data_IF_753178664190
#
_entry.id   IF_753178664190
#
_cell.length_a   1.000
_cell.length_b   1.000
_cell.length_c   1.000
_cell.angle_alpha   90.00
_cell.angle_beta   90.00
_cell.angle_gamma   90.00
#
_symmetry.space_group_name_H-M   'P 1'
#
loop_
_entity.id
_entity.type
_entity.pdbx_description
1 polymer ?
#
# COMPACT_ATOMS: atom_id res chain seq x y z
N UNK A 1 14.46 -38.64 4.35
CA UNK A 1 15.09 -38.45 3.39
C UNK A 1 13.66 -37.91 2.36
N UNK A 2 13.53 -36.76 2.71
CA UNK A 2 12.21 -35.90 1.66
C UNK A 2 13.12 -36.28 0.35
N UNK A 3 12.58 -36.86 -0.90
CA UNK A 3 13.02 -36.94 -2.04
C UNK A 3 13.46 -35.84 -2.46
N UNK A 4 13.90 -35.44 -3.68
CA UNK A 4 14.21 -34.12 -4.30
C UNK A 4 12.80 -33.56 -4.87
N UNK A 5 12.91 -32.04 -4.33
CA UNK A 5 11.77 -31.15 -5.03
C UNK A 5 11.84 -31.33 -6.06
N UNK A 6 11.26 -31.72 -6.86
CA UNK A 6 10.81 -31.66 -8.31
C UNK A 6 10.25 -30.55 -8.72
N UNK A 7 11.09 -29.45 -9.72
CA UNK A 7 10.13 -28.25 -10.31
C UNK A 7 9.38 -28.57 -11.18
N UNK A 8 8.39 -28.03 -11.24
CA UNK A 8 6.98 -28.45 -11.72
C UNK A 8 6.92 -27.29 -12.73
N UNK A 9 7.70 -27.48 -14.00
CA UNK A 9 7.97 -26.69 -14.65
C UNK A 9 6.56 -26.52 -16.11
N UNK A 10 5.66 -27.30 -15.44
CA UNK A 10 4.05 -27.58 -16.13
C UNK A 10 3.05 -26.83 -15.23
N UNK A 11 3.31 -26.09 -14.00
CA UNK A 11 2.20 -25.49 -13.27
C UNK A 11 1.77 -24.04 -13.49
N UNK A 12 0.43 -23.67 -13.98
CA UNK A 12 -0.01 -22.35 -14.04
C UNK A 12 -0.51 -21.69 -12.97
N UNK A 13 0.01 -22.07 -11.43
CA UNK A 13 -0.09 -21.30 -10.11
C UNK A 13 0.37 -20.41 -10.27
N UNK A 14 -0.10 -19.06 -9.67
CA UNK A 14 0.43 -18.71 -9.37
C UNK A 14 2.26 -18.63 -8.35
N UNK A 15 2.84 -17.77 -8.63
CA UNK A 15 4.03 -18.20 -7.33
C UNK A 15 3.12 -18.23 -5.82
N UNK A 16 3.44 -18.92 -4.83
CA UNK A 16 3.31 -18.77 -3.33
C UNK A 16 2.57 -17.62 -2.59
N UNK A 17 3.29 -16.68 -2.83
CA UNK A 17 3.07 -15.25 -2.11
C UNK A 17 2.01 -14.72 -2.71
N UNK A 18 1.72 -14.70 -4.23
CA UNK A 18 0.42 -14.00 -4.82
C UNK A 18 -0.39 -15.00 -4.68
N UNK A 19 -0.75 -16.20 -4.19
CA UNK A 19 -1.62 -16.95 -4.11
C UNK A 19 -2.24 -17.11 -2.49
N UNK A 20 -1.05 -16.83 -1.81
CA UNK A 20 -1.29 -16.38 -0.34
C UNK A 20 -2.14 -14.99 0.30
N UNK A 21 -1.34 -13.94 -0.82
CA UNK A 21 -2.16 -12.21 -0.52
C UNK A 21 -3.51 -12.21 -1.22
N UNK A 22 -4.11 -13.17 -2.40
CA UNK A 22 -4.73 -13.11 -3.04
C UNK A 22 -6.34 -14.38 -1.74
N UNK A 23 -6.03 -15.01 -1.04
CA UNK A 23 -6.33 -15.93 -0.33
C UNK A 23 -6.61 -14.64 1.07
N UNK A 24 -5.64 -14.12 1.90
CA UNK A 24 -6.21 -12.97 2.75
C UNK A 24 -6.67 -12.23 2.77
N UNK A 25 -6.63 -11.69 1.21
CA UNK A 25 -7.20 -10.43 0.71
C UNK A 25 -9.15 -10.91 0.49
N UNK A 26 -9.39 -11.85 0.24
CA UNK A 26 -10.11 -12.38 0.15
C UNK A 26 -11.07 -12.55 1.60
N UNK A 27 -10.24 -13.42 2.39
CA UNK A 27 -10.47 -13.57 3.43
C UNK A 27 -10.98 -12.11 4.80
N UNK A 28 -10.14 -11.11 4.52
CA UNK A 28 -10.51 -9.65 4.32
C UNK A 28 -11.36 -9.06 4.13
N UNK A 29 -11.63 -9.41 2.74
CA UNK A 29 -12.83 -8.60 2.44
C UNK A 29 -14.11 -9.25 2.40
N UNK A 30 -13.75 -10.68 3.08
CA UNK A 30 -15.28 -11.39 3.68
C UNK A 30 -15.57 -11.30 4.94
N UNK A 31 -14.51 -10.97 5.81
CA UNK A 31 -14.97 -10.19 7.12
C UNK A 31 -16.19 -9.57 7.35
N UNK A 32 -16.74 -9.96 8.54
CA UNK A 32 -18.77 -9.74 9.12
C UNK A 32 -17.63 -8.34 9.63
N UNK A 33 -18.96 -6.74 9.23
CA UNK A 33 -18.69 -5.93 9.73
C UNK A 33 -19.86 -5.47 10.27
N UNK A 34 -20.27 -5.14 11.58
CA UNK A 34 -20.81 -4.71 12.34
C UNK A 34 -21.50 -2.96 11.81
N UNK A 35 -22.60 -2.68 11.00
CA UNK A 35 -22.95 -1.41 10.99
C UNK A 35 -23.25 -0.73 12.20
N UNK A 36 -23.79 0.80 11.81
CA UNK A 36 -24.04 1.23 13.36
C UNK A 36 -25.66 0.79 13.50
N UNK A 37 -25.98 0.18 12.29
CA UNK A 37 -27.66 0.05 12.24
C UNK A 37 -27.85 -1.20 12.71
N UNK A 38 -26.72 -2.18 13.65
CA UNK A 38 -26.53 -3.62 13.99
C UNK A 38 -26.80 -4.55 12.83
N UNK A 39 -26.39 -4.58 11.83
CA UNK A 39 -26.50 -5.92 10.81
C UNK A 39 -25.18 -6.27 10.49
N UNK A 40 -24.79 -7.50 10.49
CA UNK A 40 -23.23 -7.71 10.25
C UNK A 40 -23.96 -8.09 8.78
N UNK A 41 -22.59 -6.69 7.67
CA UNK A 41 -22.16 -7.29 6.47
C UNK A 41 -20.71 -7.44 5.97
N UNK A 42 -20.72 -8.34 4.81
CA UNK A 42 -18.93 -8.21 4.42
C UNK A 42 -18.67 -6.92 4.41
N UNK A 43 -17.54 -6.77 4.64
CA UNK A 43 -16.91 -5.43 4.82
C UNK A 43 -16.40 -4.96 3.72
N UNK A 44 -16.12 -5.84 2.55
CA UNK A 44 -16.29 -5.84 1.21
C UNK A 44 -16.86 -5.55 0.56
N UNK A 45 -18.18 -5.83 0.74
CA UNK A 45 -19.44 -5.28 -0.01
C UNK A 45 -20.40 -4.37 0.21
N UNK A 46 -19.54 -2.74 1.02
CA UNK A 46 -20.22 -1.59 1.25
C UNK A 46 -19.46 -1.10 0.03
N UNK A 47 -20.64 -0.44 -0.92
CA UNK A 47 -20.22 0.35 -2.06
C UNK A 47 -20.02 1.76 -1.84
N UNK A 48 -20.31 2.42 -0.61
CA UNK A 48 -19.00 3.19 -0.44
C UNK A 48 -18.71 3.15 0.36
N UNK A 49 -17.46 3.86 0.64
CA UNK A 49 -16.25 3.91 1.01
C UNK A 49 -14.97 4.08 1.05
N UNK A 50 -14.09 4.81 2.36
CA UNK A 50 -12.63 5.09 2.10
C UNK A 50 -11.68 4.10 2.59
N UNK A 51 -11.24 3.81 1.80
CA UNK A 51 -9.53 2.85 2.24
C UNK A 51 -8.38 3.14 1.76
N UNK A 52 -7.63 3.17 3.07
CA UNK A 52 -6.21 2.94 3.65
C UNK A 52 -4.93 2.11 3.38
N UNK A 53 -3.65 1.89 2.63
CA UNK A 53 -3.16 0.66 3.23
C UNK A 53 -1.70 1.21 4.06
N UNK A 54 -0.92 0.23 4.75
CA UNK A 54 -0.08 0.56 4.80
C UNK A 54 0.85 -0.82 5.17
N UNK A 55 1.96 0.03 4.88
CA UNK A 55 3.36 -0.91 5.33
C UNK A 55 4.03 -2.16 6.54
N UNK A 56 5.01 -2.57 6.00
CA UNK A 56 5.66 -3.51 6.96
C UNK A 56 5.86 -2.73 8.35
N UNK A 57 6.01 -1.61 8.32
CA UNK A 57 6.70 -0.45 9.39
C UNK A 57 5.22 0.18 9.92
N UNK A 58 4.04 -0.18 9.39
CA UNK A 58 2.87 0.28 10.09
C UNK A 58 2.38 1.95 9.30
N UNK A 59 3.52 1.80 8.33
CA UNK A 59 3.10 3.57 8.05
C UNK A 59 2.24 3.03 6.53
N UNK A 60 1.13 4.51 6.86
CA UNK A 60 0.43 4.71 5.35
C UNK A 60 0.84 5.17 4.57
N UNK A 61 0.52 4.49 3.22
CA UNK A 61 0.95 4.63 1.65
C UNK A 61 0.57 5.09 1.13
N UNK A 62 -1.27 4.77 1.21
CA UNK A 62 -2.14 5.43 0.07
C UNK A 62 -2.95 5.50 0.70
N UNK A 63 -4.34 6.28 0.19
CA UNK A 63 -5.71 6.26 0.60
C UNK A 63 -6.69 6.42 -0.15
N UNK A 64 -7.56 6.26 -1.08
CA UNK A 64 -8.64 6.02 -1.75
C UNK A 64 -10.19 6.00 -1.22
N UNK A 65 -10.63 6.14 -2.30
CA UNK A 65 -12.02 6.18 -1.80
C UNK A 65 -13.55 5.24 -2.98
N UNK A 66 -13.76 5.02 -3.13
CA UNK A 66 -14.97 4.42 -3.99
C UNK A 66 -16.41 4.48 -3.81
N UNK A 67 -17.34 4.34 -4.83
CA UNK A 67 -18.51 4.49 -4.48
C UNK A 67 -19.10 3.43 -5.59
N UNK A 68 -17.96 2.60 -6.25
CA UNK A 68 -18.61 1.14 -7.26
C UNK A 68 -18.34 0.12 -6.17
N UNK A 69 -17.96 -0.34 -4.78
CA UNK A 69 -17.48 -1.40 -3.72
C UNK A 69 -16.64 -1.60 -3.48
N UNK A 70 -16.08 -1.59 -2.38
CA UNK A 70 -14.77 -1.58 -1.60
C UNK A 70 -13.90 -2.93 -2.28
N UNK A 71 -14.59 -4.14 -2.50
CA UNK A 71 -13.96 -5.11 -2.81
C UNK A 71 -13.49 -5.09 -4.17
N UNK A 72 -14.34 -4.26 -4.81
CA UNK A 72 -13.91 -4.16 -6.52
C UNK A 72 -12.41 -3.34 -6.56
N UNK A 73 -12.34 -1.75 -5.91
CA UNK A 73 -11.46 -0.94 -5.93
C UNK A 73 -10.14 -1.67 -5.09
N UNK A 74 -9.79 -2.20 -3.90
CA UNK A 74 -9.17 -2.83 -3.48
C UNK A 74 -8.40 -3.62 -3.69
N UNK A 75 -9.38 -5.07 -4.83
CA UNK A 75 -8.53 -6.01 -5.66
C UNK A 75 -8.13 -5.59 -6.85
N UNK A 76 -8.84 -4.14 -7.36
CA UNK A 76 -8.02 -3.55 -8.57
C UNK A 76 -6.53 -3.10 -8.27
N UNK A 77 -6.39 -2.63 -7.41
CA UNK A 77 -5.34 -1.69 -7.01
C UNK A 77 -4.18 -3.49 -6.18
N UNK A 78 -4.61 -4.27 -5.32
CA UNK A 78 -3.73 -5.15 -4.90
C UNK A 78 -3.51 -6.54 -6.17
N UNK A 79 -4.56 -6.41 -6.70
CA UNK A 79 -4.51 -8.03 -7.57
C UNK A 79 -4.39 -7.68 -9.28
N UNK A 80 -4.01 -6.42 -9.42
CA UNK A 80 -4.59 -5.83 -10.71
C UNK A 80 -3.36 -5.00 -11.02
N UNK A 81 -2.06 -5.86 -11.94
CA UNK A 81 -0.93 -4.60 -12.20
C UNK A 81 -1.54 -3.73 -13.16
N UNK A 82 -2.27 -3.76 -13.85
CA UNK A 82 -3.23 -2.79 -14.52
C UNK A 82 -3.82 -1.20 -14.31
N UNK A 83 -3.61 -1.23 -12.83
CA UNK A 83 -4.44 0.17 -12.62
C UNK A 83 -3.12 1.37 -12.36
N UNK A 84 -3.74 2.35 -12.61
CA UNK A 84 -2.90 3.53 -12.70
C UNK A 84 -2.44 3.95 -11.56
N UNK A 85 -2.32 3.61 -10.01
CA UNK A 85 -1.45 3.36 -9.08
C UNK A 85 -0.25 2.23 -9.08
N UNK A 86 -0.63 1.44 -9.81
CA UNK A 86 0.05 0.27 -9.92
C UNK A 86 0.62 0.48 -10.91
N UNK A 87 0.46 0.94 -12.06
CA UNK A 87 0.95 0.57 -13.97
C UNK A 87 1.70 1.51 -13.80
N UNK A 88 1.54 3.23 -13.17
CA UNK A 88 2.54 3.91 -13.07
C UNK A 88 3.93 3.70 -12.00
N UNK A 89 4.08 2.65 -11.38
CA UNK A 89 4.68 2.37 -10.50
C UNK A 89 4.53 3.20 -8.99
N UNK A 90 3.45 3.78 -8.79
CA UNK A 90 3.42 4.91 -7.66
C UNK A 90 3.27 3.75 -6.25
N UNK A 91 2.40 2.95 -6.43
CA UNK A 91 2.30 1.70 -5.09
C UNK A 91 3.21 0.34 -5.44
N UNK A 92 3.53 -0.37 -5.04
CA UNK A 92 3.87 -1.52 -5.05
C UNK A 92 3.01 -2.01 -4.14
N UNK A 93 2.26 -3.12 -5.23
CA UNK A 93 1.36 -4.41 -3.83
C UNK A 93 2.21 -5.02 -2.97
N UNK A 94 3.17 -5.35 -2.90
CA UNK A 94 3.83 -5.86 -2.23
C UNK A 94 4.50 -5.32 -1.09
N UNK A 95 4.74 -4.15 -0.93
CA UNK A 95 4.76 -3.52 0.16
C UNK A 95 3.40 -3.11 1.07
N UNK A 96 2.05 -3.54 0.42
CA UNK A 96 1.11 -3.50 1.48
C UNK A 96 1.17 -4.86 2.42
N UNK A 97 1.08 -4.32 3.62
CA UNK A 97 0.71 -5.40 4.77
C UNK A 97 -0.64 -5.18 5.40
N UNK A 98 -0.93 -3.93 5.64
CA UNK A 98 -2.64 -3.88 6.54
C UNK A 98 -3.23 -3.05 5.47
N UNK A 99 -4.75 -3.53 5.55
CA UNK A 99 -5.59 -2.72 4.89
C UNK A 99 -6.34 -2.09 6.13
N UNK A 100 -7.05 -0.76 5.61
CA UNK A 100 -8.09 -0.27 6.45
C UNK A 100 -8.87 0.40 6.03
N UNK A 101 -10.25 0.01 6.25
CA UNK A 101 -11.46 0.39 5.92
C UNK A 101 -12.73 1.65 6.60
N UNK A 102 -13.12 2.40 6.12
CA UNK A 102 -13.90 2.89 6.40
C UNK A 102 -15.64 3.48 5.61
N UNK A 103 -16.64 2.17 6.07
CA UNK A 103 -17.80 1.86 4.94
C UNK A 103 -18.64 3.13 5.82
N UNK A 104 -19.37 3.69 4.65
CA UNK A 104 -20.17 4.09 4.89
C UNK A 104 -21.96 4.07 4.48
N UNK A 105 -22.35 3.08 5.48
CA UNK A 105 -23.33 2.27 4.98
C UNK A 105 -24.83 3.24 4.76
N UNK A 106 -24.99 4.49 5.92
CA UNK A 106 -25.94 5.23 5.11
C UNK A 106 -25.86 5.56 4.05
N UNK A 107 -24.97 4.93 3.01
CA UNK A 107 -24.93 5.47 1.37
C UNK A 107 -25.77 4.61 0.62
N UNK A 108 -25.35 3.15 1.00
CA UNK A 108 -25.07 2.09 0.86
C UNK A 108 -26.82 1.77 -0.69
N UNK A 109 -27.50 1.92 -0.64
CA UNK A 109 -28.40 2.26 -1.35
C UNK A 109 -28.52 3.46 -2.15
N UNK A 110 -27.37 4.44 -1.87
CA UNK A 110 -27.75 5.73 -3.45
C UNK A 110 -26.99 5.98 -3.96
N UNK A 111 -27.29 6.38 -5.29
CA UNK A 111 -26.70 6.76 -6.68
C UNK A 111 -25.25 6.69 -6.51
N UNK A 112 -24.40 6.16 -7.32
CA UNK A 112 -22.57 6.75 -7.52
C UNK A 112 -23.11 8.09 -8.05
N UNK A 113 -23.79 8.57 -8.50
CA UNK A 113 -23.91 9.84 -9.83
C UNK A 113 -24.42 10.97 -8.40
N UNK A 114 -25.07 10.42 -7.31
CA UNK A 114 -25.73 11.58 -6.57
C UNK A 114 -24.44 12.59 -6.14
N UNK A 115 -24.65 14.01 -6.12
CA UNK A 115 -23.87 14.70 -5.81
C UNK A 115 -23.44 15.04 -4.37
N UNK A 116 -24.57 14.68 -3.72
CA UNK A 116 -24.34 15.42 -2.10
C UNK A 116 -23.31 13.90 -1.18
N UNK A 117 -23.74 12.48 -1.95
CA UNK A 117 -23.22 11.32 -1.14
C UNK A 117 -21.74 11.32 -1.53
N UNK A 118 -21.65 12.02 -2.75
CA UNK A 118 -19.92 12.50 -3.34
C UNK A 118 -19.39 13.01 -3.07
N UNK A 119 -20.28 14.56 -2.28
CA UNK A 119 -19.30 15.52 -1.65
C UNK A 119 -18.94 14.77 0.02
N UNK A 120 -20.21 13.78 0.58
CA UNK A 120 -19.79 13.62 1.67
C UNK A 120 -18.48 12.34 1.81
N UNK A 121 -18.43 11.60 0.83
CA UNK A 121 -17.37 10.64 0.46
C UNK A 121 -16.18 11.52 0.55
N UNK A 122 -15.72 12.58 -0.44
CA UNK A 122 -14.80 13.11 -0.42
C UNK A 122 -14.58 14.10 0.37
N UNK A 123 -15.52 14.26 1.42
CA UNK A 123 -15.21 14.67 2.62
C UNK A 123 -14.27 13.78 3.86
N UNK A 124 -15.28 12.40 3.53
CA UNK A 124 -14.00 11.57 4.63
C UNK A 124 -12.59 11.01 3.84
N UNK A 125 -12.92 10.68 2.58
CA UNK A 125 -11.44 10.45 1.85
C UNK A 125 -10.35 11.86 2.20
N UNK A 126 -10.55 13.08 2.14
CA UNK A 126 -9.89 14.31 2.61
C UNK A 126 -9.20 14.24 4.26
N UNK A 127 -10.34 13.41 4.80
CA UNK A 127 -10.08 13.32 6.35
C UNK A 127 -8.83 12.46 6.80
N UNK A 128 -9.22 10.93 6.09
CA UNK A 128 -8.30 9.77 6.03
C UNK A 128 -7.13 10.04 5.76
N UNK A 129 -6.60 10.81 4.29
CA UNK A 129 -5.52 11.61 4.05
C UNK A 129 -4.74 12.15 4.62
N UNK A 130 -5.79 13.18 5.50
CA UNK A 130 -5.02 14.54 6.13
C UNK A 130 -4.35 13.68 7.64
N UNK A 131 -5.49 12.92 8.05
CA UNK A 131 -5.21 11.88 8.94
C UNK A 131 -3.67 11.10 8.97
N UNK A 132 -3.37 10.32 7.68
CA UNK A 132 -2.56 9.58 7.21
C UNK A 132 -1.16 10.09 6.73
N UNK A 133 -0.97 11.41 5.98
CA UNK A 133 0.00 12.26 6.14
C UNK A 133 0.68 12.53 7.56
N UNK A 134 -0.37 12.94 8.17
CA UNK A 134 -0.10 13.13 9.75
C UNK A 134 0.65 12.59 10.43
N UNK A 135 0.62 11.24 10.31
CA UNK A 135 0.82 10.34 11.22
C UNK A 135 2.01 9.60 10.39
N UNK A 136 1.79 9.63 9.05
CA UNK A 136 3.14 9.34 8.23
C UNK A 136 4.28 10.15 9.08
N UNK A 137 5.90 9.06 9.39
CA UNK A 137 7.10 9.31 9.06
C UNK A 137 7.62 10.52 8.36
N UNK A 138 6.74 10.73 7.24
CA UNK A 138 7.81 11.76 6.07
C UNK A 138 7.17 12.57 5.84
N UNK A 139 5.75 12.61 6.82
CA UNK A 139 4.68 13.88 6.65
C UNK A 139 4.12 13.92 4.91
N UNK A 140 4.40 12.83 4.41
CA UNK A 140 4.08 12.45 3.07
C UNK A 140 3.48 10.71 2.82
N UNK A 141 2.20 10.60 2.21
CA UNK A 141 1.96 9.32 1.07
C UNK A 141 2.29 9.57 -0.59
N UNK A 142 1.87 8.10 -0.81
CA UNK A 142 2.10 7.90 -2.34
C UNK A 142 1.09 8.41 -3.06
N UNK A 143 -0.21 9.37 -2.80
CA UNK A 143 -1.43 9.80 -3.39
C UNK A 143 -0.49 10.97 -4.41
N UNK A 144 -0.95 10.41 -6.14
CA UNK A 144 -0.50 11.31 -6.98
C UNK A 144 -1.29 12.70 -6.88
N UNK A 145 -2.41 12.88 -6.39
CA UNK A 145 -3.45 13.94 -6.48
C UNK A 145 -3.39 13.96 -4.79
N UNK A 146 -4.44 15.46 -4.44
CA UNK A 146 -4.51 15.49 -3.40
C UNK A 146 -5.95 15.35 -3.48
N UNK A 147 -6.89 14.60 -2.46
CA UNK A 147 -8.34 14.59 -2.65
C UNK A 147 -9.41 15.85 -2.72
N UNK A 148 -10.84 15.62 -3.38
CA UNK A 148 -10.94 17.17 -3.84
C UNK A 148 -11.16 18.16 -2.35
N UNK A 149 -10.60 19.26 -2.92
CA UNK A 149 -11.53 20.61 -1.50
C UNK A 149 -12.73 20.86 -1.44
N UNK A 150 -12.89 20.96 0.01
CA UNK A 150 -13.99 21.44 0.63
C UNK A 150 -14.27 21.32 1.53
N UNK A 151 -15.79 22.41 2.46
CA UNK A 151 -15.62 22.53 3.45
C UNK A 151 -16.15 21.73 4.85
N UNK A 152 -17.04 20.68 4.06
CA UNK A 152 -17.77 19.62 4.77
C UNK A 152 -17.00 19.15 5.76
N UNK A 153 -17.17 19.26 6.96
CA UNK A 153 -17.07 18.78 8.19
C UNK A 153 -17.35 17.45 8.28
N UNK A 154 -16.69 16.08 8.66
CA UNK A 154 -17.04 14.88 8.46
C UNK A 154 -16.35 14.35 9.91
N UNK A 155 -16.73 13.48 10.78
CA UNK A 155 -15.89 12.71 11.57
C UNK A 155 -15.65 10.67 11.01
N UNK A 156 -14.45 10.33 11.12
CA UNK A 156 -14.60 9.06 10.83
C UNK A 156 -15.29 8.18 11.33
N UNK A 157 -16.07 7.86 10.66
CA UNK A 157 -17.31 6.72 10.84
C UNK A 157 -16.13 4.74 11.66
N UNK A 158 -16.84 4.35 12.03
CA UNK A 158 -16.38 2.95 12.40
C UNK A 158 -15.36 2.32 11.32
N UNK A 159 -14.38 1.67 11.80
CA UNK A 159 -13.45 0.71 10.64
C UNK A 159 -13.21 0.09 10.97
N UNK A 160 -12.46 -1.17 9.68
CA UNK A 160 -11.64 -2.02 10.05
C UNK A 160 -10.76 -2.42 9.39
N UNK A 161 -9.77 -2.67 10.13
CA UNK A 161 -8.17 -2.78 9.86
C UNK A 161 -8.15 -4.39 10.24
N UNK A 162 -7.44 -4.62 9.14
CA UNK A 162 -6.70 -6.51 9.10
C UNK A 162 -5.69 -6.58 7.91
N UNK A 163 -4.50 -7.61 8.58
CA UNK A 163 -3.28 -8.01 8.02
C UNK A 163 -3.80 -8.89 6.78
N UNK A 164 -3.11 -8.79 5.39
CA UNK A 164 -3.52 -9.40 4.49
C UNK A 164 -2.34 -10.26 3.86
N UNK A 165 -1.34 -10.62 4.36
CA UNK A 165 -0.32 -11.69 4.41
C UNK A 165 -0.58 -12.50 5.34
N UNK A 166 0.09 -13.97 5.04
CA UNK A 166 0.23 -14.92 6.05
C UNK A 166 1.84 -14.05 7.09
N UNK A 167 1.98 -14.85 7.59
CA UNK A 167 3.42 -14.89 9.04
C UNK A 167 4.51 -15.54 7.60
N UNK A 168 4.16 -16.54 7.16
CA UNK A 168 5.30 -16.89 6.08
C UNK A 168 5.12 -15.93 5.28
N UNK A 169 4.51 -15.10 4.65
CA UNK A 169 4.68 -13.97 3.34
C UNK A 169 5.61 -12.58 4.40
N UNK A 170 5.14 -12.80 6.00
CA UNK A 170 5.73 -11.50 6.39
C UNK A 170 7.21 -12.07 6.79
N UNK A 171 7.97 -12.73 6.82
CA UNK A 171 9.32 -13.41 7.07
C UNK A 171 9.53 -12.88 6.26
N UNK A 172 9.32 -13.62 4.65
CA UNK A 172 10.13 -12.91 3.35
C UNK A 172 9.84 -12.08 3.00
N UNK A 173 9.03 -11.34 2.96
CA UNK A 173 8.63 -9.53 2.65
C UNK A 173 9.35 -8.60 3.58
N UNK A 174 9.24 -8.99 4.80
CA UNK A 174 9.74 -7.74 5.98
C UNK A 174 10.98 -7.54 5.71
N UNK A 175 12.30 -8.70 5.25
CA UNK A 175 13.38 -8.49 4.88
C UNK A 175 13.81 -7.06 4.76
N UNK A 176 14.36 -6.44 5.18
CA UNK A 176 15.35 -4.95 5.04
C UNK A 176 15.46 -4.55 3.72
N UNK A 177 16.77 -6.29 3.44
CA UNK A 177 17.38 -5.81 2.13
C UNK A 177 16.74 -5.95 0.94
N UNK A 178 15.69 -6.66 1.46
CA UNK A 178 14.44 -7.26 -0.08
C UNK A 178 13.62 -6.16 0.05
N UNK A 179 13.08 -5.41 0.75
CA UNK A 179 12.48 -4.07 0.42
C UNK A 179 13.23 -3.00 -0.01
N UNK A 180 14.11 -2.94 0.64
CA UNK A 180 15.51 -1.97 -0.48
C UNK A 180 15.86 -1.63 -1.98
N UNK A 181 15.82 -3.58 -2.08
CA UNK A 181 15.89 -4.12 -3.42
C UNK A 181 14.72 -3.68 -4.01
N UNK A 182 13.80 -3.84 -3.98
CA UNK A 182 12.03 -3.52 -4.40
C UNK A 182 12.05 -2.11 -4.56
N UNK A 183 12.00 -1.06 -3.10
CA UNK A 183 11.76 0.51 -3.84
C UNK A 183 12.69 0.81 -4.65
N UNK A 184 13.75 0.09 -4.68
CA UNK A 184 14.80 0.98 -5.86
C UNK A 184 14.24 0.50 -7.25
N UNK A 185 13.75 -0.75 -7.36
CA UNK A 185 13.15 -0.91 -8.90
C UNK A 185 12.28 0.10 -8.53
N UNK A 186 11.19 0.29 -7.82
CA UNK A 186 10.06 0.79 -8.54
C UNK A 186 10.36 2.38 -8.66
N UNK A 187 11.17 2.80 -7.60
CA UNK A 187 11.82 4.49 -8.20
C UNK A 187 12.49 4.25 -9.64
N UNK A 188 13.24 3.26 -9.79
CA UNK A 188 13.91 3.06 -11.18
C UNK A 188 13.00 3.67 -12.57
N UNK A 189 11.96 2.55 -11.75
CA UNK A 189 10.18 2.34 -13.24
C UNK A 189 9.99 3.44 -12.84
N UNK A 190 9.25 4.36 -12.52
CA UNK A 190 8.86 5.80 -11.72
C UNK A 190 9.12 7.00 -12.42
N UNK A 191 10.91 7.01 -11.97
CA UNK A 191 11.41 7.31 -12.91
C UNK A 191 11.58 7.57 -14.20
N UNK A 192 11.69 6.32 -14.94
CA UNK A 192 11.08 6.06 -16.39
C UNK A 192 10.19 6.67 -16.91
N UNK A 193 8.68 6.13 -16.48
CA UNK A 193 7.87 6.43 -16.64
C UNK A 193 7.44 8.15 -17.02
N UNK A 194 8.39 8.86 -15.48
CA UNK A 194 8.09 10.33 -15.77
C UNK A 194 9.19 10.73 -16.69
N UNK A 195 10.33 10.38 -16.80
CA UNK A 195 11.32 10.86 -18.39
C UNK A 195 10.03 10.39 -19.90
N UNK A 196 9.64 9.56 -20.00
CA UNK A 196 9.32 9.11 -21.21
C UNK A 196 7.36 9.71 -21.51
N UNK A 197 7.16 10.18 -20.81
CA UNK A 197 5.76 10.41 -20.83
C UNK A 197 5.91 12.17 -20.03
N UNK A 198 4.83 12.98 -20.77
CA UNK A 198 4.26 14.51 -20.13
C UNK A 198 3.51 14.19 -18.99
N UNK A 199 3.95 14.33 -17.79
CA UNK A 199 3.51 13.89 -16.39
C UNK A 199 3.08 14.94 -15.76
N UNK A 200 1.82 15.48 -14.81
CA UNK A 200 1.63 16.15 -13.58
C UNK A 200 2.41 15.87 -13.26
N UNK A 201 2.92 17.05 -11.68
CA UNK A 201 3.49 16.93 -10.46
C UNK A 201 3.41 16.25 -9.89
N UNK A 202 2.40 15.54 -9.41
CA UNK A 202 1.97 14.27 -8.52
C UNK A 202 2.93 13.46 -8.57
N UNK A 203 3.50 12.70 -9.73
CA UNK A 203 4.06 11.36 -9.97
C UNK A 203 5.68 11.61 -9.29
N UNK A 204 5.80 13.17 -10.04
CA UNK A 204 7.23 13.79 -9.06
C UNK A 204 7.10 13.78 -7.52
N UNK A 205 5.72 14.31 -7.09
CA UNK A 205 6.40 14.19 -5.42
C UNK A 205 6.07 12.76 -5.18
N UNK A 206 5.17 11.93 -5.81
CA UNK A 206 5.49 10.61 -5.64
C UNK A 206 7.16 9.83 -5.66
N UNK A 207 7.99 10.18 -6.43
CA UNK A 207 9.23 10.15 -6.77
C UNK A 207 10.33 10.20 -5.42
N UNK A 208 10.02 11.51 -5.37
CA UNK A 208 10.39 12.47 -3.72
C UNK A 208 10.01 11.19 -2.90
N UNK A 209 8.83 11.13 -2.63
CA UNK A 209 8.64 10.55 -0.97
C UNK A 209 8.89 8.58 -1.20
N UNK A 210 9.04 8.21 -2.69
CA UNK A 210 9.40 6.70 -2.21
C UNK A 210 10.96 6.94 -2.10
N UNK A 211 11.83 7.99 -2.35
CA UNK A 211 13.58 7.70 -2.80
C UNK A 211 13.52 8.41 -1.02
N UNK A 212 12.88 8.73 -0.40
CA UNK A 212 12.93 9.45 1.29
C UNK A 212 13.17 7.92 1.58
N UNK A 213 11.63 7.28 1.39
CA UNK A 213 11.61 5.92 2.28
C UNK A 213 12.81 5.03 1.86
N UNK A 214 13.42 4.61 1.01
CA UNK A 214 14.37 4.12 0.36
C UNK A 214 15.89 4.66 1.18
N UNK A 215 16.07 5.66 1.55
CA UNK A 215 17.13 6.41 2.36
C UNK A 215 16.50 5.60 4.01
N UNK A 216 15.75 5.73 4.15
CA UNK A 216 15.50 5.89 5.41
C UNK A 216 15.41 4.10 5.80
N UNK A 217 15.43 3.33 4.71
CA UNK A 217 15.46 2.19 4.95
C UNK A 217 16.78 1.27 5.01
N UNK A 218 17.60 2.13 3.86
CA UNK A 218 18.79 2.12 4.16
C UNK A 218 19.55 2.51 5.12
N UNK A 219 19.38 3.71 5.62
CA UNK A 219 20.13 3.99 6.84
C UNK A 219 19.47 3.15 7.88
N UNK A 220 18.53 2.84 8.55
CA UNK A 220 18.03 1.78 9.16
C UNK A 220 18.58 0.89 9.57
N UNK A 221 18.67 -0.18 8.58
CA UNK A 221 19.47 -1.32 7.71
C UNK A 221 21.14 -1.05 8.24
N UNK A 222 21.64 0.00 7.77
CA UNK A 222 23.09 0.31 7.39
C UNK A 222 23.42 0.18 9.23
N UNK A 223 22.38 0.79 10.07
CA UNK A 223 22.70 1.01 11.38
C UNK A 223 22.21 -0.27 12.41
N UNK A 224 21.73 -0.75 11.96
CA UNK A 224 21.13 -1.82 12.47
C UNK A 224 22.57 -3.26 12.51
N UNK A 225 22.92 -2.75 11.42
CA UNK A 225 24.28 -3.47 11.21
C UNK A 225 25.49 -3.12 11.88
N UNK A 226 25.51 -2.28 12.63
CA UNK A 226 27.23 -1.61 13.26
C UNK A 226 27.49 -0.66 12.37
N UNK A 227 26.67 0.15 12.08
CA UNK A 227 26.81 1.74 10.85
C UNK A 227 28.29 1.53 10.27
N UNK A 228 29.01 2.70 10.69
CA UNK A 228 30.31 3.16 10.30
C UNK A 228 31.55 2.08 11.27
N UNK A 229 30.74 1.62 12.02
CA UNK A 229 32.06 0.62 12.70
C UNK A 229 31.80 -0.54 11.77
N UNK A 230 31.03 -0.90 11.61
CA UNK A 230 31.54 -2.03 10.67
C UNK A 230 32.02 -2.36 9.08
N UNK A 231 32.62 -0.57 9.14
CA UNK A 231 32.92 -0.71 7.46
C UNK A 231 34.42 -1.13 7.67
N UNK A 232 34.70 -1.83 6.89
CA UNK A 232 36.40 -2.42 7.29
C UNK A 232 37.78 -0.75 7.17
N UNK A 233 38.19 -0.79 7.46
CA UNK A 233 39.42 0.09 7.27
C UNK A 233 40.22 -0.71 6.06
N UNK A 234 40.29 -0.15 4.89
CA UNK A 234 41.42 -0.61 3.83
C UNK A 234 42.89 -0.23 4.55
N UNK A 235 43.45 -1.09 5.01
CA UNK A 235 45.15 -0.69 5.66
C UNK A 235 45.60 -1.52 4.30
N UNK A 236 46.19 -0.31 3.58
CA UNK A 236 47.05 -0.10 2.57
C UNK A 236 48.25 0.54 3.01
N UNK A 237 48.75 -0.09 4.03
CA UNK A 237 50.41 -0.23 4.14
C UNK A 237 50.71 -1.78 3.20
N UNK A 238 50.24 -1.28 2.16
CA UNK A 238 51.34 -2.11 1.38
C UNK A 238 53.06 -1.47 1.35
N UNK A 239 53.33 -2.42 1.88
CA UNK A 239 55.37 -2.42 2.55
C UNK A 239 55.67 -2.43 1.53
N UNK A 240 56.03 -1.12 0.89
CA UNK A 240 57.24 -1.00 -0.07
C UNK A 240 58.59 -2.18 -0.08
N UNK A 241 58.73 -2.86 -0.02
CA UNK A 241 60.18 -3.40 0.15
C UNK A 241 60.96 -4.18 -1.36
#
# INVERSE_FOLDING_TARGET
>A
MAGPLQLQDGSHLPPFETEDLRANLAAFLDAGFADPSGTTVRVGNYKWGVYAFFDYDGEPIYVGQTNEMLRTRIRRHLTNQRTDAVAMSVLDPFEVYEIEVWPLPELQTISGKDLEARRRLDALERLITEQAVQRSTFKAILNEKDPPPGVLAVHAPASFRGRIVSDRVFELRSHPDFRIARRALVISRLAQVISERKVQGGLRRVLKTQARRLQWLAERRYEALGGAASVEEDDSSEVST
#
